data_IF_430522262410
#
_entry.id   IF_430522262410
#
_cell.length_a   1.000
_cell.length_b   1.000
_cell.length_c   1.000
_cell.angle_alpha   90.00
_cell.angle_beta   90.00
_cell.angle_gamma   90.00
#
_symmetry.space_group_name_H-M   'P 1'
#
loop_
_entity.id
_entity.type
_entity.pdbx_description
1 polymer ?
#
# COMPACT_ATOMS: atom_id res chain seq x y z
N UNK A 1 8.50 -11.52 2.67
CA UNK A 1 7.48 -11.01 3.49
C UNK A 1 7.03 -11.51 4.48
N UNK A 2 7.01 -10.36 5.65
CA UNK A 2 6.42 -10.49 6.98
C UNK A 2 5.14 -10.58 7.10
N UNK A 3 4.62 -11.38 7.86
CA UNK A 3 3.25 -12.19 7.76
C UNK A 3 2.20 -11.06 7.40
N UNK A 4 2.45 -9.81 8.24
CA UNK A 4 1.11 -8.91 7.81
C UNK A 4 1.11 -8.51 6.53
N UNK A 5 2.26 -8.33 5.84
CA UNK A 5 2.21 -8.13 4.20
C UNK A 5 1.25 -9.44 3.38
N UNK A 6 1.78 -10.46 4.07
CA UNK A 6 1.52 -11.19 3.31
C UNK A 6 0.20 -11.42 3.39
N UNK A 7 -0.52 -10.96 4.60
CA UNK A 7 -2.44 -11.20 4.78
C UNK A 7 -2.60 -9.95 3.66
N UNK A 8 -1.82 -8.53 3.69
CA UNK A 8 -2.90 -7.74 2.93
C UNK A 8 -2.05 -7.84 1.54
N UNK A 9 -1.45 -8.62 1.25
CA UNK A 9 -1.27 -9.25 -0.42
C UNK A 9 -2.43 -10.04 -0.74
N UNK A 10 -2.07 -11.08 0.38
CA UNK A 10 -3.36 -12.19 -0.45
C UNK A 10 -5.03 -11.32 -0.23
N UNK A 11 -5.07 -10.59 0.45
CA UNK A 11 -6.25 -9.88 0.83
C UNK A 11 -6.70 -8.92 -0.02
N UNK A 12 -5.64 -8.28 -0.42
CA UNK A 12 -5.59 -7.37 -2.06
C UNK A 12 -6.16 -7.68 -3.17
N UNK A 13 -5.57 -9.29 -3.30
CA UNK A 13 -5.70 -10.40 -4.88
C UNK A 13 -6.96 -10.49 -4.74
N UNK A 14 -7.33 -11.33 -3.22
CA UNK A 14 -9.05 -11.61 -3.23
C UNK A 14 -10.33 -10.80 -3.38
N UNK A 15 -10.07 -9.31 -2.90
CA UNK A 15 -10.55 -8.35 -3.31
C UNK A 15 -10.61 -8.03 -4.81
N UNK A 16 -9.68 -7.89 -5.35
CA UNK A 16 -9.20 -7.86 -6.84
C UNK A 16 -10.10 -8.55 -7.73
N UNK A 17 -9.74 -9.86 -7.32
CA UNK A 17 -10.95 -11.19 -7.76
C UNK A 17 -11.97 -10.68 -7.92
N UNK A 18 -12.34 -10.62 -6.42
CA UNK A 18 -13.93 -10.31 -6.02
C UNK A 18 -14.67 -9.14 -7.08
N UNK A 19 -13.45 -8.11 -7.19
CA UNK A 19 -13.99 -6.54 -8.05
C UNK A 19 -14.38 -7.35 -9.68
N UNK A 20 -13.57 -8.16 -10.28
CA UNK A 20 -13.65 -8.86 -11.37
C UNK A 20 -12.54 -8.54 -12.19
N UNK A 21 -11.33 -8.09 -11.38
CA UNK A 21 -9.99 -7.95 -12.20
C UNK A 21 -9.63 -8.65 -13.32
N UNK A 22 -9.82 -10.05 -13.28
CA UNK A 22 -9.86 -11.24 -14.25
C UNK A 22 -10.46 -10.44 -15.97
N UNK A 23 -12.05 -10.40 -15.30
CA UNK A 23 -12.77 -9.64 -16.69
C UNK A 23 -12.61 -8.49 -16.92
N UNK A 24 -11.47 -7.66 -16.30
CA UNK A 24 -11.45 -6.44 -16.67
C UNK A 24 -10.13 -6.41 -17.60
N UNK A 25 -9.16 -7.39 -16.76
CA UNK A 25 -7.60 -7.31 -17.58
C UNK A 25 -8.24 -7.64 -18.89
N UNK A 26 -8.70 -8.88 -19.17
CA UNK A 26 -9.34 -9.40 -20.30
C UNK A 26 -9.82 -8.02 -21.38
N UNK A 27 -10.39 -7.40 -21.20
CA UNK A 27 -10.94 -6.27 -21.76
C UNK A 27 -9.68 -5.18 -22.20
N UNK A 28 -8.74 -4.83 -21.37
CA UNK A 28 -7.41 -4.21 -21.41
C UNK A 28 -6.63 -4.91 -22.40
N UNK A 29 -6.61 -6.19 -22.34
CA UNK A 29 -5.84 -6.48 -23.53
C UNK A 29 -6.41 -6.62 -24.90
N UNK A 30 -7.58 -6.30 -25.39
CA UNK A 30 -8.59 -6.11 -25.89
C UNK A 30 -8.50 -5.18 -27.02
N UNK A 31 -8.64 -3.89 -25.86
CA UNK A 31 -9.02 -2.35 -25.75
C UNK A 31 -6.89 -2.18 -26.24
N UNK A 32 -5.96 -2.20 -25.50
CA UNK A 32 -4.62 -2.22 -25.86
C UNK A 32 -4.50 -2.39 -27.46
N UNK A 33 -4.72 -3.34 -28.17
CA UNK A 33 -4.76 -3.39 -29.53
C UNK A 33 -5.37 -2.62 -30.80
N UNK A 34 -6.39 -1.96 -29.77
CA UNK A 34 -7.30 -0.95 -30.46
C UNK A 34 -6.39 0.57 -30.50
N UNK A 35 -5.71 0.80 -29.13
CA UNK A 35 -4.85 1.89 -29.08
C UNK A 35 -3.43 2.06 -29.36
N UNK A 36 -2.35 0.09 -29.85
CA UNK A 36 -1.28 0.34 -29.98
C UNK A 36 -1.62 -0.77 -31.22
N UNK A 37 -1.70 -0.69 -32.46
CA UNK A 37 -1.81 -1.38 -33.61
C UNK A 37 -0.34 -1.68 -33.85
N UNK A 38 -0.31 -3.15 -34.48
CA UNK A 38 0.37 -3.64 -34.97
C UNK A 38 1.87 -2.60 -35.41
N UNK A 39 2.65 -2.65 -35.60
CA UNK A 39 3.95 -2.19 -35.88
C UNK A 39 4.30 -0.91 -35.67
N UNK A 40 3.47 -0.11 -34.41
CA UNK A 40 3.90 1.04 -33.92
C UNK A 40 4.11 0.93 -32.78
N UNK A 41 5.90 2.50 -32.95
CA UNK A 41 6.80 2.22 -31.64
C UNK A 41 5.73 3.45 -30.56
N UNK A 42 5.90 2.92 -29.86
CA UNK A 42 5.29 4.03 -28.74
C UNK A 42 6.36 4.89 -28.67
N UNK A 43 6.45 6.29 -28.51
CA UNK A 43 7.38 7.20 -28.40
C UNK A 43 8.08 6.74 -27.12
N UNK A 44 9.34 6.50 -26.66
CA UNK A 44 10.06 6.03 -25.34
C UNK A 44 9.58 7.44 -24.19
N UNK A 45 9.38 8.47 -24.48
CA UNK A 45 9.68 9.85 -23.64
C UNK A 45 7.81 9.54 -22.75
N UNK A 46 7.08 8.94 -23.77
CA UNK A 46 5.70 9.16 -22.91
C UNK A 46 5.61 7.83 -22.52
N UNK A 47 6.32 6.61 -22.45
CA UNK A 47 6.80 5.06 -22.09
C UNK A 47 7.35 5.96 -20.18
N UNK A 48 8.53 6.57 -20.75
CA UNK A 48 9.31 7.21 -19.47
C UNK A 48 7.96 8.16 -18.28
N UNK A 49 7.23 8.89 -18.74
CA UNK A 49 6.66 9.78 -18.14
C UNK A 49 5.00 8.97 -17.55
N UNK A 50 4.63 7.84 -18.46
CA UNK A 50 3.68 7.53 -17.50
C UNK A 50 4.44 6.29 -16.65
N UNK A 51 5.07 5.54 -16.79
CA UNK A 51 6.04 4.78 -16.36
C UNK A 51 6.23 5.47 -14.72
N UNK A 52 6.98 6.86 -14.93
CA UNK A 52 6.88 7.45 -13.51
C UNK A 52 6.33 7.71 -12.89
N UNK A 53 5.28 8.37 -13.12
CA UNK A 53 3.86 8.24 -12.87
C UNK A 53 3.51 7.71 -12.02
N UNK A 54 3.37 6.41 -12.62
CA UNK A 54 2.14 5.94 -11.99
C UNK A 54 3.34 4.83 -10.86
N UNK A 55 4.67 4.90 -11.20
CA UNK A 55 5.69 4.55 -9.62
C UNK A 55 5.33 5.70 -9.05
N UNK A 56 5.31 6.65 -9.16
CA UNK A 56 5.18 7.92 -8.19
C UNK A 56 3.93 7.52 -7.37
N UNK A 57 2.75 7.98 -7.95
CA UNK A 57 1.49 7.24 -7.45
C UNK A 57 1.31 6.51 -6.58
N UNK A 58 1.97 5.07 -6.84
CA UNK A 58 2.40 3.71 -6.10
C UNK A 58 2.55 4.01 -4.96
N UNK A 59 3.84 4.67 -5.01
CA UNK A 59 4.86 5.02 -3.64
C UNK A 59 3.94 5.46 -2.66
N UNK A 60 3.23 7.15 -3.34
CA UNK A 60 2.70 8.04 -2.58
C UNK A 60 1.31 7.03 -1.93
N UNK A 61 0.84 6.14 -2.34
CA UNK A 61 -0.26 5.52 -1.95
C UNK A 61 0.02 4.85 -0.74
N UNK A 62 1.17 4.06 -0.77
CA UNK A 62 1.98 3.32 -0.03
C UNK A 62 2.29 4.07 1.40
N UNK A 63 3.01 5.04 0.70
CA UNK A 63 3.49 6.26 2.02
C UNK A 63 2.03 6.62 3.02
N UNK A 64 0.60 6.94 1.94
CA UNK A 64 -0.85 7.14 2.97
C UNK A 64 -1.52 5.91 3.38
N UNK A 65 -0.91 4.67 3.24
CA UNK A 65 -1.26 3.79 4.23
C UNK A 65 -0.58 3.14 4.97
N UNK A 66 1.17 3.45 5.00
CA UNK A 66 1.62 3.49 6.24
C UNK A 66 1.53 4.79 7.20
N UNK A 67 1.20 5.60 6.79
CA UNK A 67 1.59 6.77 7.63
C UNK A 67 1.25 6.88 8.96
N UNK A 68 -0.23 6.21 9.28
CA UNK A 68 -0.55 6.22 10.80
C UNK A 68 0.47 4.81 11.43
N UNK A 69 0.87 4.16 11.18
CA UNK A 69 1.58 3.14 11.88
C UNK A 69 3.22 3.86 11.93
N UNK A 70 3.68 4.55 10.88
CA UNK A 70 4.73 5.52 11.03
C UNK A 70 4.53 6.05 12.69
N UNK A 71 3.77 7.40 12.25
CA UNK A 71 3.19 7.89 13.30
C UNK A 71 3.48 7.42 14.42
N UNK A 72 2.64 6.56 14.96
CA UNK A 72 2.75 5.54 16.08
C UNK A 72 3.40 4.98 16.47
N UNK A 73 4.58 4.34 15.55
CA UNK A 73 5.79 3.93 15.68
C UNK A 73 7.19 5.10 16.32
N UNK A 74 6.91 6.20 15.80
CA UNK A 74 7.67 7.47 16.17
C UNK A 74 7.13 7.63 17.71
N UNK A 75 5.66 7.68 17.68
CA UNK A 75 5.75 8.17 18.83
C UNK A 75 5.98 6.67 20.40
N UNK A 76 5.77 5.68 19.68
CA UNK A 76 6.33 5.11 20.97
C UNK A 76 7.81 4.54 20.83
N UNK A 77 8.51 5.12 20.03
CA UNK A 77 9.64 5.25 19.99
C UNK A 77 10.40 6.04 21.18
N UNK A 78 9.94 7.28 20.65
CA UNK A 78 10.21 8.42 21.55
C UNK A 78 10.08 8.34 23.19
N UNK A 79 8.47 7.98 23.38
CA UNK A 79 8.11 7.09 25.12
C UNK A 79 9.25 6.32 25.30
N UNK A 80 9.59 5.02 24.67
CA UNK A 80 10.40 4.44 25.32
C UNK A 80 12.02 5.26 25.38
N UNK A 81 12.38 6.42 24.54
CA UNK A 81 13.82 6.83 24.81
C UNK A 81 13.65 7.95 26.06
N UNK A 82 12.74 8.29 26.39
CA UNK A 82 12.23 8.99 27.75
C UNK A 82 11.82 7.99 28.99
N UNK A 83 11.62 6.93 28.98
CA UNK A 83 11.47 5.94 29.97
C UNK A 83 12.53 5.28 30.40
N UNK A 84 13.33 5.19 28.91
CA UNK A 84 15.29 4.68 29.20
C UNK A 84 15.82 5.45 30.10
N UNK A 85 15.33 6.87 29.55
CA UNK A 85 16.07 8.17 30.45
C UNK A 85 15.86 8.25 31.97
N UNK A 86 14.65 8.33 32.07
CA UNK A 86 14.40 8.45 33.44
C UNK A 86 14.51 7.24 34.41
N UNK A 87 14.07 5.79 33.92
CA UNK A 87 14.03 4.69 34.48
C UNK A 87 15.75 3.53 33.69
N UNK A 88 16.62 3.51 33.93
CA UNK A 88 17.35 2.63 33.04
C UNK A 88 17.43 1.62 33.79
N UNK A 89 17.32 1.55 35.44
CA UNK A 89 17.12 0.31 35.90
C UNK A 89 16.02 -0.70 35.66
N UNK A 90 14.96 -0.27 34.87
CA UNK A 90 13.60 -1.00 34.35
C UNK A 90 14.45 -1.57 33.13
N UNK A 91 14.03 -2.82 33.01
CA UNK A 91 14.11 -3.56 31.59
C UNK A 91 13.57 -3.38 30.55
N UNK A 92 13.12 -1.77 30.10
CA UNK A 92 12.45 -1.14 29.41
C UNK A 92 12.48 -2.06 27.67
N UNK A 93 12.98 -2.88 27.12
CA UNK A 93 13.25 -3.99 26.40
C UNK A 93 12.11 -5.26 26.72
N UNK A 94 12.08 -5.50 27.83
CA UNK A 94 11.43 -6.71 28.13
C UNK A 94 9.58 -6.03 27.98
N UNK A 95 9.63 -4.84 28.11
CA UNK A 95 8.04 -4.57 28.50
C UNK A 95 7.65 -4.06 27.05
N UNK A 96 8.60 -3.38 26.42
CA UNK A 96 7.92 -2.78 25.80
C UNK A 96 8.14 -3.55 24.17
N UNK A 97 9.05 -4.63 24.00
CA UNK A 97 8.58 -5.54 22.51
C UNK A 97 6.96 -6.36 22.98
N UNK A 98 6.78 -6.38 23.62
CA UNK A 98 4.99 -7.38 23.74
C UNK A 98 4.01 -5.72 23.43
N UNK A 99 4.23 -4.92 24.00
CA UNK A 99 3.66 -3.67 24.19
C UNK A 99 3.61 -3.34 22.58
N UNK A 100 4.71 -3.14 21.67
CA UNK A 100 4.37 -2.44 20.18
C UNK A 100 3.44 -3.84 19.22
N UNK A 101 4.12 -5.09 20.05
CA UNK A 101 3.82 -6.13 19.26
C UNK A 101 1.47 -5.99 19.38
N UNK A 102 1.10 -6.07 20.33
CA UNK A 102 0.18 -5.69 20.92
C UNK A 102 -1.06 -4.57 20.18
N UNK A 103 -0.09 -3.19 20.60
CA UNK A 103 -0.32 -2.13 20.18
C UNK A 103 -0.80 -2.32 18.40
N UNK A 104 0.74 -2.80 17.66
CA UNK A 104 0.82 -2.51 16.21
C UNK A 104 -0.68 -3.14 16.12
N UNK A 105 -1.15 -4.78 16.38
CA UNK A 105 -1.83 -5.48 15.95
C UNK A 105 -3.15 -5.24 16.44
N UNK A 106 -3.65 -4.59 17.68
CA UNK A 106 -4.49 -3.78 17.64
C UNK A 106 -4.81 -2.48 16.86
N UNK A 107 -4.21 -1.77 16.69
CA UNK A 107 -4.09 -0.83 15.51
C UNK A 107 -4.52 -1.27 13.95
N UNK A 108 -4.05 -2.13 13.89
CA UNK A 108 -3.85 -2.93 12.30
C UNK A 108 -5.52 -3.52 12.81
N UNK A 109 -5.98 -4.34 13.56
CA UNK A 109 -7.77 -4.03 13.47
C UNK A 109 -8.07 -3.12 13.35
N UNK A 110 -7.94 -2.47 13.64
CA UNK A 110 -8.72 -0.87 13.63
C UNK A 110 -8.95 -0.16 12.21
N UNK A 111 -7.65 0.09 11.81
CA UNK A 111 -7.18 0.27 10.54
C UNK A 111 -7.86 -0.10 9.24
N UNK A 112 -7.23 -1.71 9.45
CA UNK A 112 -7.57 -2.56 8.24
C UNK A 112 -8.60 -2.09 7.33
N UNK A 113 -9.95 -2.08 8.06
CA UNK A 113 -11.52 -1.13 7.25
C UNK A 113 -11.17 -0.33 6.55
N UNK A 114 -10.44 0.96 6.84
CA UNK A 114 -10.03 1.96 6.30
C UNK A 114 -8.83 1.93 5.18
N UNK A 115 -8.12 1.49 5.76
CA UNK A 115 -6.83 1.08 4.71
C UNK A 115 -6.98 -0.01 3.10
N UNK A 116 -8.21 -0.56 3.37
CA UNK A 116 -8.72 -1.51 2.68
C UNK A 116 -10.04 -1.05 1.36
N UNK A 117 -10.37 -0.15 2.17
CA UNK A 117 -11.27 1.38 1.52
C UNK A 117 -10.65 2.29 0.34
N UNK A 118 -9.85 2.47 0.89
CA UNK A 118 -8.70 3.22 0.61
C UNK A 118 -8.08 2.63 -1.19
N UNK A 119 -7.60 1.38 -0.44
CA UNK A 119 -7.11 0.99 -1.29
C UNK A 119 -8.04 0.50 -2.83
N UNK A 120 -9.51 -0.19 -2.51
CA UNK A 120 -10.08 -0.35 -3.27
C UNK A 120 -10.59 1.29 -3.75
N UNK A 121 -11.19 1.93 -3.72
CA UNK A 121 -11.39 3.20 -4.25
C UNK A 121 -10.16 3.48 -5.12
N UNK A 122 -8.87 3.67 -5.10
CA UNK A 122 -7.50 3.60 -5.58
C UNK A 122 -7.42 2.96 -6.43
N UNK A 123 -7.43 1.70 -6.25
CA UNK A 123 -7.39 0.44 -7.02
C UNK A 123 -8.72 0.34 -8.13
N UNK A 124 -9.95 0.61 -8.06
CA UNK A 124 -11.06 1.09 -8.66
C UNK A 124 -11.32 2.33 -9.72
N UNK A 125 -10.66 3.62 -9.36
CA UNK A 125 -9.97 4.28 -10.11
C UNK A 125 -9.18 3.89 -11.27
N UNK A 126 -7.86 3.20 -11.42
CA UNK A 126 -6.93 2.78 -12.06
C UNK A 126 -7.72 2.25 -12.79
N UNK A 127 -8.43 0.65 -12.22
CA UNK A 127 -9.02 -0.13 -13.25
C UNK A 127 -10.30 0.90 -14.23
N UNK A 128 -10.75 1.58 -13.50
CA UNK A 128 -11.94 2.68 -14.58
C UNK A 128 -10.81 3.53 -16.02
N UNK A 129 -9.94 3.90 -15.22
CA UNK A 129 -8.98 4.56 -16.89
C UNK A 129 -7.86 4.22 -16.74
N UNK A 130 -7.41 2.92 -17.23
CA UNK A 130 -5.97 2.28 -16.92
C UNK A 130 -4.88 3.07 -17.95
N UNK A 131 -5.17 4.09 -18.87
CA UNK A 131 -4.44 4.15 -20.12
C UNK A 131 -4.46 6.34 -19.73
N UNK A 132 -5.14 6.47 -19.07
CA UNK A 132 -5.41 8.12 -18.53
C UNK A 132 -4.10 8.27 -17.97
N UNK A 133 -3.32 9.41 -18.13
CA UNK A 133 -2.37 9.84 -18.04
C UNK A 133 -3.07 11.06 -16.76
N UNK A 134 -3.46 11.31 -16.18
CA UNK A 134 -3.78 12.19 -14.77
C UNK A 134 -2.61 12.85 -13.92
#
# INVERSE_FOLDING_TARGET
LPAMGRFFVVGGLALAAILGLHVRFAAYMLQSYQMLPFGVLIAPELMMTVGVQEVSRTFALGFTLAAPFVVASLIYNVTLGVINRAMPQLLVSFIGAPAITAGGMIMMLIATPVLLAIWMTAFGDFLAAPFEVR
#
